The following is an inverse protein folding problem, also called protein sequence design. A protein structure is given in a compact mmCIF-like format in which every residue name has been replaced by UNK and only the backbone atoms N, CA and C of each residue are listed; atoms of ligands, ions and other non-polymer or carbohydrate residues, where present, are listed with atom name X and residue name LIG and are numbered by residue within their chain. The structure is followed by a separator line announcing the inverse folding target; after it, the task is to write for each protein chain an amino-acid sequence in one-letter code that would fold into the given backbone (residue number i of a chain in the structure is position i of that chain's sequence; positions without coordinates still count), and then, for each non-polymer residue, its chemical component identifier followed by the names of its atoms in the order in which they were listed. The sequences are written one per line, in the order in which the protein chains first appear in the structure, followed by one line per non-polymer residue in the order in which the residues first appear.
data_IF_264007754097
#
_entry.id   IF_264007754097
#
_cell.length_a   1.000
_cell.length_b   1.000
_cell.length_c   1.000
_cell.angle_alpha   90.00
_cell.angle_beta   90.00
_cell.angle_gamma   90.00
#
_symmetry.space_group_name_H-M   'P 1'
#
loop_
_entity.id
_entity.type
_entity.pdbx_description
1 polymer ?
#
# COMPACT_ATOMS: atom_id res chain seq x y z
N UNK A 1 -11.82 -0.80 10.31
CA UNK A 1 -10.74 0.12 8.87
C UNK A 1 -11.70 0.96 7.93
N UNK A 2 -11.26 1.44 7.12
CA UNK A 2 -11.94 2.23 6.34
C UNK A 2 -12.19 1.36 5.34
N UNK A 3 -13.62 1.81 5.38
CA UNK A 3 -14.42 1.14 3.93
C UNK A 3 -14.67 2.07 2.30
N UNK A 4 -13.76 3.16 2.11
CA UNK A 4 -14.12 4.26 1.14
C UNK A 4 -12.49 4.94 0.81
N UNK A 5 -11.81 5.51 0.18
CA UNK A 5 -11.01 6.10 -0.36
C UNK A 5 -10.74 6.89 0.32
N UNK A 6 -11.81 8.08 0.57
CA UNK A 6 -11.82 9.27 1.21
C UNK A 6 -11.64 9.39 2.68
N UNK A 7 -11.94 7.98 3.52
CA UNK A 7 -11.91 7.38 4.68
C UNK A 7 -10.75 7.00 4.90
N UNK A 8 -9.84 6.28 3.90
CA UNK A 8 -8.49 5.64 4.14
C UNK A 8 -7.67 6.96 3.95
N UNK A 9 -7.85 8.10 3.09
CA UNK A 9 -7.11 9.01 2.81
C UNK A 9 -7.04 10.26 3.86
N UNK A 10 -7.88 10.37 4.70
CA UNK A 10 -8.40 11.29 6.20
C UNK A 10 -7.60 10.40 7.09
N UNK A 11 -7.74 8.75 7.03
CA UNK A 11 -6.57 8.12 7.89
C UNK A 11 -5.00 8.04 7.95
N UNK A 12 -4.84 8.34 6.46
CA UNK A 12 -3.33 8.69 6.07
C UNK A 12 -2.76 10.02 6.70
N UNK A 13 -3.48 11.15 6.12
CA UNK A 13 -3.68 12.39 6.76
C UNK A 13 -3.39 12.34 7.93
N UNK A 14 -3.72 11.92 8.81
CA UNK A 14 -3.58 11.97 10.44
C UNK A 14 -2.45 11.07 10.56
N UNK A 15 -2.52 10.15 10.32
CA UNK A 15 -1.03 9.45 10.58
C UNK A 15 0.21 10.01 10.32
N UNK A 16 0.14 10.43 8.79
CA UNK A 16 1.16 11.30 8.65
C UNK A 16 1.74 12.31 9.43
N UNK A 17 0.80 13.32 9.91
CA UNK A 17 0.79 14.35 10.42
C UNK A 17 1.13 14.34 11.91
N UNK A 18 0.11 13.20 12.43
CA UNK A 18 0.59 12.06 13.92
C UNK A 18 2.24 12.35 14.04
N UNK A 19 2.63 11.67 13.19
CA UNK A 19 4.11 11.11 12.89
C UNK A 19 5.16 12.20 12.68
N UNK A 20 4.39 13.08 11.33
CA UNK A 20 5.29 14.45 11.27
C UNK A 20 5.21 15.26 12.83
N UNK A 21 4.72 15.15 13.68
CA UNK A 21 4.87 16.59 15.02
C UNK A 21 5.10 15.74 16.05
N UNK A 22 5.90 14.37 15.85
CA UNK A 22 6.55 13.70 16.53
C UNK A 22 8.04 13.59 16.24
N UNK A 23 8.39 14.48 15.38
CA UNK A 23 9.56 14.26 14.79
C UNK A 23 9.82 13.48 13.50
N UNK A 24 8.87 12.29 13.50
CA UNK A 24 9.37 11.50 12.21
C UNK A 24 9.18 12.47 10.72
N UNK A 25 10.91 12.50 10.41
CA UNK A 25 10.50 13.16 8.70
C UNK A 25 10.62 12.38 7.88
N UNK A 26 10.98 11.10 7.74
CA UNK A 26 11.39 10.24 6.55
C UNK A 26 10.00 9.31 7.02
N UNK A 27 9.07 9.11 6.24
CA UNK A 27 8.10 8.35 6.60
C UNK A 27 7.40 7.33 5.02
N UNK A 28 6.88 6.02 5.62
CA UNK A 28 6.22 5.43 4.67
C UNK A 28 5.39 5.30 4.38
N UNK A 29 4.38 5.16 3.69
CA UNK A 29 2.61 5.31 3.52
C UNK A 29 2.32 4.07 2.69
N UNK A 30 1.45 3.39 2.95
CA UNK A 30 0.84 2.31 1.62
C UNK A 30 -0.37 2.43 1.79
N UNK A 31 -1.58 2.59 0.44
CA UNK A 31 -2.66 3.36 0.22
C UNK A 31 -3.11 2.07 -0.73
N UNK A 32 -4.20 1.39 -0.30
CA UNK A 32 -4.80 0.74 -1.01
C UNK A 32 -5.68 1.07 -2.70
N UNK A 33 -5.47 1.27 -3.47
CA UNK A 33 -5.71 1.35 -5.00
C UNK A 33 -7.05 0.86 -5.16
N UNK A 34 -7.61 1.87 -5.63
CA UNK A 34 -9.27 1.51 -6.25
C UNK A 34 -8.79 0.80 -7.81
N UNK A 35 -9.40 -0.23 -7.85
CA UNK A 35 -9.75 -1.11 -9.25
C UNK A 35 -10.42 -0.09 -9.77
N UNK A 36 -9.55 -0.40 -11.45
CA UNK A 36 -10.05 0.74 -12.41
C UNK A 36 -9.79 -0.32 -13.22
N UNK A 37 -11.41 -1.22 -14.04
CA UNK A 37 -11.37 -1.62 -15.05
C UNK A 37 -10.52 -3.04 -14.70
N UNK A 38 -10.71 -3.34 -13.34
CA UNK A 38 -10.38 -4.76 -13.12
C UNK A 38 -11.27 -5.86 -13.74
N UNK A 39 -10.40 -7.00 -14.44
CA UNK A 39 -11.32 -8.62 -14.86
C UNK A 39 -10.86 -9.68 -13.86
N UNK A 40 -11.73 -10.62 -13.90
CA UNK A 40 -11.64 -11.88 -13.16
C UNK A 40 -10.60 -12.79 -13.47
N UNK A 41 -9.41 -11.95 -13.92
CA UNK A 41 -7.95 -12.81 -14.13
C UNK A 41 -6.86 -12.00 -13.84
N UNK A 42 -7.43 -10.80 -13.85
CA UNK A 42 -6.00 -9.53 -13.30
C UNK A 42 -6.69 -7.89 -12.84
N UNK A 43 -6.30 -8.14 -11.83
CA UNK A 43 -6.73 -6.77 -11.19
C UNK A 43 -6.29 -5.83 -11.35
N UNK A 44 -5.48 -5.52 -12.39
CA UNK A 44 -4.10 -4.73 -13.13
C UNK A 44 -3.63 -5.04 -14.62
N UNK A 45 -5.05 -5.00 -15.69
CA UNK A 45 -4.33 -5.69 -17.22
C UNK A 45 -3.70 -4.22 -17.47
N UNK A 46 -3.73 -3.35 -17.11
CA UNK A 46 -2.66 -1.96 -17.39
C UNK A 46 -1.35 -2.24 -16.84
N UNK A 47 -1.10 -2.83 -15.67
CA UNK A 47 0.25 -2.90 -15.10
C UNK A 47 0.01 -1.38 -14.24
N UNK A 48 1.52 -1.13 -13.83
CA UNK A 48 1.98 -0.13 -13.18
C UNK A 48 1.18 1.57 -13.58
N UNK A 49 1.40 1.34 -14.78
CA UNK A 49 0.28 2.56 -15.44
C UNK A 49 -1.21 3.09 -15.11
N UNK A 50 -1.71 1.85 -14.88
CA UNK A 50 -2.98 1.72 -14.79
C UNK A 50 -3.50 1.87 -12.94
N UNK A 51 -2.41 1.40 -12.02
CA UNK A 51 -1.93 2.13 -10.84
C UNK A 51 -2.21 3.12 -10.75
N UNK A 52 -0.81 3.93 -11.77
CA UNK A 52 -0.63 5.15 -11.48
C UNK A 52 -1.83 6.00 -11.45
N UNK A 53 -2.76 6.04 -12.49
CA UNK A 53 -4.02 6.62 -12.77
C UNK A 53 -4.61 6.38 -11.43
N UNK A 54 -4.69 5.18 -11.18
CA UNK A 54 -5.77 4.79 -9.73
C UNK A 54 -5.12 5.89 -8.50
N UNK A 55 -4.06 5.84 -8.81
CA UNK A 55 -3.32 6.02 -7.13
C UNK A 55 -3.13 7.53 -7.16
N UNK A 56 -3.34 8.66 -8.16
CA UNK A 56 -2.78 10.13 -8.45
C UNK A 56 -3.88 10.47 -7.66
N UNK A 57 -5.36 10.78 -7.88
CA UNK A 57 -6.23 11.60 -7.29
C UNK A 57 -6.05 11.54 -5.76
N UNK A 58 -5.22 10.28 -5.16
CA UNK A 58 -5.43 9.72 -3.98
C UNK A 58 -4.20 10.37 -3.34
N UNK A 59 -2.95 10.40 -4.13
CA UNK A 59 -1.96 11.21 -3.39
C UNK A 59 -2.24 13.21 -3.65
N UNK A 60 -2.64 13.11 -4.77
CA UNK A 60 -3.22 14.70 -4.67
C UNK A 60 -3.67 14.77 -2.74
N UNK A 61 -4.67 13.97 -3.02
CA UNK A 61 -5.82 14.19 -1.77
C UNK A 61 -4.84 14.58 -0.30
N UNK A 62 -4.25 12.96 -0.25
CA UNK A 62 -3.21 13.09 0.88
C UNK A 62 -1.93 14.01 0.89
N UNK A 63 -1.42 14.62 -0.10
CA UNK A 63 -0.49 15.74 -0.33
C UNK A 63 -0.94 16.46 0.52
N UNK A 64 -2.72 17.20 -0.29
CA UNK A 64 -3.06 18.56 0.10
C UNK A 64 -3.09 18.55 1.76
N UNK A 65 -3.91 17.41 2.48
CA UNK A 65 -4.11 17.40 3.55
C UNK A 65 -2.85 16.95 4.37
N UNK A 66 -2.06 16.52 4.17
CA UNK A 66 -0.47 16.41 4.72
C UNK A 66 0.15 18.12 4.99
N UNK A 67 0.16 18.72 3.97
CA UNK A 67 0.53 20.13 4.00
C UNK A 67 -0.16 20.90 4.53
N UNK A 68 -1.42 21.20 4.91
CA UNK A 68 -2.68 21.68 6.13
C UNK A 68 -2.27 21.34 7.19
N UNK A 69 -2.39 19.62 7.47
CA UNK A 69 -1.90 19.23 8.75
C UNK A 69 -0.74 19.30 9.40
N UNK A 70 0.31 19.87 8.48
CA UNK A 70 2.16 19.91 9.33
C UNK A 70 2.50 21.39 9.16
N UNK A 71 1.63 22.45 8.62
CA UNK A 71 2.04 23.40 8.41
C UNK A 71 2.84 23.64 7.00
N UNK A 72 3.23 22.98 6.24
CA UNK A 72 4.79 22.73 5.69
C UNK A 72 4.13 23.69 4.38
N UNK A 73 4.19 25.04 3.87
CA UNK A 73 4.16 25.96 2.80
C UNK A 73 5.17 25.06 1.24
N UNK A 74 4.84 26.09 0.40
CA UNK A 74 5.54 26.11 -0.82
C UNK A 74 4.53 25.19 -1.73
N UNK A 75 4.57 25.54 -3.02
CA UNK A 75 3.83 24.67 -4.10
C UNK A 75 4.68 23.69 -5.02
N UNK A 76 3.81 22.53 -4.47
CA UNK A 76 4.08 21.22 -4.57
C UNK A 76 4.47 21.55 -6.27
N UNK A 77 5.32 20.96 -6.92
CA UNK A 77 5.74 20.55 -8.44
C UNK A 77 5.76 18.90 -8.41
N UNK A 78 4.74 18.26 -9.58
CA UNK A 78 4.45 17.33 -9.86
C UNK A 78 5.22 16.61 -11.45
N UNK A 79 5.79 15.48 -10.88
CA UNK A 79 6.80 15.26 -12.52
C UNK A 79 6.87 13.86 -12.31
N UNK A 80 6.78 13.06 -13.26
CA UNK A 80 7.12 11.70 -13.75
C UNK A 80 8.30 11.57 -13.86
N UNK A 81 9.35 11.19 -13.46
CA UNK A 81 10.43 10.82 -12.92
C UNK A 81 11.39 9.72 -13.63
N UNK A 82 10.08 8.79 -13.77
CA UNK A 82 10.46 7.47 -14.60
C UNK A 82 8.83 7.05 -15.34
N UNK A 83 8.89 7.02 -16.32
CA UNK A 83 7.83 7.01 -17.43
C UNK A 83 8.02 5.11 -17.41
N UNK A 84 8.55 4.31 -17.07
CA UNK A 84 8.12 3.07 -17.33
C UNK A 84 7.80 2.48 -16.56
N UNK A 85 8.60 2.97 -14.71
CA UNK A 85 8.01 2.38 -13.64
C UNK A 85 6.82 3.42 -13.06
N UNK A 86 6.52 4.01 -13.54
CA UNK A 86 5.34 5.22 -13.66
C UNK A 86 5.42 5.63 -11.67
N UNK A 87 6.80 6.28 -11.82
CA UNK A 87 7.37 7.28 -10.09
C UNK A 87 6.85 8.47 -10.78
N UNK A 88 5.88 8.62 -10.10
CA UNK A 88 5.49 10.22 -9.45
C UNK A 88 5.65 10.70 -8.58
N UNK A 89 6.83 11.81 -8.52
CA UNK A 89 8.00 12.73 -7.79
C UNK A 89 6.28 14.24 -7.55
N UNK A 90 6.46 14.80 -6.14
CA UNK A 90 5.70 15.53 -6.01
C UNK A 90 7.00 16.60 -4.88
N UNK A 91 7.18 17.91 -5.26
CA UNK A 91 8.43 18.18 -4.72
C UNK A 91 8.13 20.14 -4.45
N UNK A 92 8.15 20.23 -3.20
CA UNK A 92 8.28 21.67 -2.62
C UNK A 92 9.92 21.89 -2.03
N UNK A 93 10.49 23.19 -1.58
CA UNK A 93 11.34 22.89 -0.82
C UNK A 93 11.37 22.67 0.62
N UNK A 94 10.29 22.25 1.27
CA UNK A 94 10.35 21.90 2.35
C UNK A 94 10.20 20.28 2.10
N UNK A 95 9.18 19.80 1.43
CA UNK A 95 8.34 18.34 1.07
C UNK A 95 9.00 17.84 -0.04
N UNK A 96 9.37 16.38 -0.24
CA UNK A 96 8.97 15.67 -1.02
C UNK A 96 8.76 14.46 -0.91
N UNK A 97 7.61 14.13 -1.94
CA UNK A 97 6.92 12.79 -1.99
C UNK A 97 7.18 12.20 -3.18
N UNK A 98 7.02 11.01 -3.11
CA UNK A 98 7.24 10.10 -4.28
C UNK A 98 6.30 8.66 -4.42
N UNK A 99 5.45 8.57 -5.06
CA UNK A 99 4.37 7.61 -5.62
C UNK A 99 5.01 6.59 -6.61
N UNK A 100 5.20 5.33 -5.97
CA UNK A 100 5.69 4.12 -6.71
C UNK A 100 7.58 4.44 -6.99
N UNK A 101 7.86 4.76 -6.00
CA UNK A 101 9.14 4.79 -6.11
C UNK A 101 9.92 2.84 -6.03
N UNK A 102 10.88 2.97 -7.16
CA UNK A 102 11.76 1.56 -7.82
C UNK A 102 12.85 2.58 -7.36
N UNK A 103 13.48 1.17 -7.52
CA UNK A 103 15.17 1.09 -7.37
C UNK A 103 15.95 1.64 -8.28
N UNK A 104 15.62 1.92 -9.57
CA UNK A 104 16.54 2.67 -10.46
C UNK A 104 16.55 4.33 -9.90
N UNK A 105 14.86 4.62 -9.62
CA UNK A 105 14.87 5.97 -9.12
C UNK A 105 15.52 6.43 -7.84
N UNK A 106 16.07 5.48 -6.89
CA UNK A 106 16.55 5.76 -5.43
C UNK A 106 17.78 6.83 -5.97
N UNK A 107 18.74 6.85 -6.25
CA UNK A 107 20.01 7.82 -7.20
C UNK A 107 19.25 9.10 -6.87
N UNK A 108 18.37 9.43 -7.58
CA UNK A 108 17.57 10.76 -7.58
C UNK A 108 16.62 10.93 -6.50
N UNK A 109 15.83 9.71 -6.24
CA UNK A 109 15.26 10.58 -4.70
C UNK A 109 16.20 10.51 -3.50
N UNK A 110 17.29 10.27 -3.50
CA UNK A 110 18.40 10.58 -2.08
C UNK A 110 18.77 11.85 -2.74
N UNK A 111 19.14 12.13 -3.57
CA UNK A 111 19.37 13.83 -4.03
C UNK A 111 18.47 14.74 -3.79
N UNK A 112 17.39 14.55 -4.12
CA UNK A 112 16.04 15.64 -4.08
C UNK A 112 15.67 15.76 -2.62
N UNK A 113 15.63 14.39 -2.02
CA UNK A 113 15.50 14.49 -0.38
C UNK A 113 16.46 15.44 0.33
N UNK A 114 17.70 15.74 0.29
CA UNK A 114 18.46 16.65 0.81
C UNK A 114 17.66 18.08 1.10
N UNK A 115 17.77 18.17 2.34
CA UNK A 115 17.20 19.60 3.08
C UNK A 115 15.37 19.50 3.03
N UNK A 116 15.13 18.46 2.97
CA UNK A 116 13.72 18.49 2.88
C UNK A 116 13.37 18.15 4.38
N UNK A 117 12.46 18.66 4.75
CA UNK A 117 11.85 18.89 6.18
C UNK A 117 11.05 16.93 6.25
N UNK A 118 10.45 16.87 5.21
CA UNK A 118 9.76 15.92 4.91
C UNK A 118 9.96 15.23 3.87
N UNK A 119 10.05 13.73 4.01
CA UNK A 119 10.05 12.81 2.70
C UNK A 119 9.53 11.41 2.90
N UNK A 120 7.83 11.78 2.38
CA UNK A 120 7.27 10.74 1.92
C UNK A 120 7.52 9.70 1.03
N UNK A 121 7.55 8.35 1.38
CA UNK A 121 7.25 7.22 -0.20
C UNK A 121 6.12 6.78 -0.06
N UNK A 122 5.59 6.44 -0.98
CA UNK A 122 3.92 6.38 -1.29
C UNK A 122 3.92 5.11 -2.16
N UNK A 123 3.57 3.88 -1.65
CA UNK A 123 3.51 2.64 -2.22
C UNK A 123 4.77 1.95 -3.24
N UNK A 124 6.04 2.16 -2.04
CA UNK A 124 6.80 2.01 -2.69
C UNK A 124 6.94 0.31 -3.64
N UNK A 125 7.59 0.01 -4.64
CA UNK A 125 7.95 -0.88 -5.66
C UNK A 125 8.12 -2.66 -4.60
N UNK A 126 9.00 -1.98 -3.79
CA UNK A 126 9.99 -3.04 -3.53
C UNK A 126 9.56 -3.64 -2.08
N UNK A 127 9.24 -4.73 -1.47
CA UNK A 127 8.73 -5.01 -0.45
C UNK A 127 10.70 -5.02 0.82
N UNK A 128 9.94 -4.70 2.04
CA UNK A 128 11.31 -4.77 3.21
C UNK A 128 10.73 -6.04 3.83
N UNK A 129 9.83 -6.91 3.65
CA UNK A 129 9.76 -7.72 4.42
C UNK A 129 10.25 -8.93 4.35
N UNK A 130 11.43 -8.91 3.93
CA UNK A 130 12.05 -10.59 3.59
C UNK A 130 13.35 -10.26 3.79
N UNK A 131 14.56 -10.88 4.60
CA UNK A 131 16.09 -10.62 4.28
C UNK A 131 16.14 -11.66 2.68
N UNK A 132 15.62 -12.04 1.79
CA UNK A 132 15.41 -12.96 0.65
C UNK A 132 14.60 -11.96 -0.41
N UNK A 133 14.58 -10.87 -0.10
CA UNK A 133 13.10 -9.49 -0.84
C UNK A 133 14.43 -9.32 -1.95
N UNK A 134 13.91 -9.01 -3.20
CA UNK A 134 13.88 -8.56 -4.32
C UNK A 134 14.91 -7.10 -4.22
N UNK A 135 14.34 -6.38 -3.04
CA UNK A 135 15.72 -5.45 -2.95
C UNK A 135 16.87 -6.02 -2.91
N UNK A 136 17.93 -7.13 -2.93
CA UNK A 136 18.63 -7.24 -4.03
C UNK A 136 19.26 -7.71 -4.88
N UNK A 137 18.19 -7.23 -5.86
CA UNK A 137 18.17 -6.91 -7.58
C UNK A 137 17.63 -5.99 -7.76
N UNK A 138 17.05 -5.23 -7.21
CA UNK A 138 16.36 -3.81 -7.70
C UNK A 138 17.73 -2.37 -7.69
N UNK A 139 18.19 -2.75 -6.79
CA UNK A 139 18.77 -0.98 -6.41
C UNK A 139 20.57 -2.03 -6.85
N UNK A 140 20.47 -2.72 -8.31
CA UNK A 140 22.12 -3.02 -8.37
C UNK A 140 23.34 -2.84 -8.10
N UNK A 141 23.99 -2.60 -8.13
CA UNK A 141 25.40 -2.55 -7.85
C UNK A 141 25.98 -2.39 -6.54
N UNK A 142 26.68 -3.25 -5.39
CA UNK A 142 26.55 -3.45 -4.18
C UNK A 142 26.36 -1.98 -3.35
N UNK A 143 27.81 -0.63 -4.13
CA UNK A 143 27.81 0.65 -3.22
C UNK A 143 26.67 1.25 -3.62
N UNK A 144 25.64 1.10 -5.00
CA UNK A 144 23.98 1.68 -4.76
C UNK A 144 23.14 0.94 -3.89
N UNK A 145 23.53 -0.31 -3.48
CA UNK A 145 22.27 -0.74 -2.66
C UNK A 145 22.85 -0.50 -1.52
N UNK A 146 24.28 -0.26 -0.92
CA UNK A 146 23.95 0.28 0.50
C UNK A 146 23.63 1.89 0.69
N UNK A 147 23.98 2.55 -0.21
CA UNK A 147 23.12 3.67 -0.51
C UNK A 147 21.99 3.71 -0.16
N UNK A 148 21.22 3.34 -0.80
CA UNK A 148 19.81 3.33 -0.37
C UNK A 148 19.21 2.53 0.60
N UNK A 149 19.77 1.40 1.38
CA UNK A 149 19.42 0.69 2.28
C UNK A 149 19.67 1.49 3.74
N UNK A 150 20.71 2.41 3.51
CA UNK A 150 21.39 3.87 4.47
C UNK A 150 19.84 4.73 4.24
N UNK A 151 19.96 5.06 2.87
CA UNK A 151 19.10 6.18 2.99
C UNK A 151 17.13 5.76 3.34
N UNK A 152 17.00 4.34 3.28
CA UNK A 152 16.12 3.71 3.86
C UNK A 152 15.87 3.64 4.97
N UNK A 153 16.84 2.77 5.85
CA UNK A 153 16.62 2.76 7.44
C UNK A 153 15.77 3.95 8.35
N UNK A 154 16.09 5.08 8.63
CA UNK A 154 14.96 6.10 8.82
C UNK A 154 13.84 5.82 9.07
N UNK A 155 13.35 5.90 7.40
CA UNK A 155 11.83 5.98 7.63
C UNK A 155 10.82 5.15 8.24
N UNK A 156 9.84 5.14 8.91
CA UNK A 156 8.58 4.68 9.49
C UNK A 156 7.50 4.60 8.72
N UNK A 157 7.25 3.35 8.46
CA UNK A 157 5.74 3.06 8.35
C UNK A 157 4.52 3.93 9.28
N UNK A 158 3.70 5.01 8.58
CA UNK A 158 2.81 5.79 9.51
C UNK A 158 1.60 5.35 8.93
N UNK A 159 1.30 4.96 7.56
CA UNK A 159 0.18 4.30 7.01
C UNK A 159 0.15 3.13 6.27
N UNK A 160 -0.42 2.28 6.21
CA UNK A 160 -0.54 0.86 5.95
C UNK A 160 -1.80 0.27 5.36
N UNK A 161 -2.42 0.19 4.41
CA UNK A 161 -3.56 -0.59 4.08
C UNK A 161 -3.47 -1.05 2.93
N UNK A 162 -3.82 -2.14 2.90
CA UNK A 162 -3.60 -3.47 1.85
C UNK A 162 -4.59 -4.64 1.95
N UNK A 163 -4.76 -5.17 1.10
CA UNK A 163 -6.25 -6.33 0.59
C UNK A 163 -4.79 -7.50 -0.06
N UNK A 164 -5.08 -8.57 1.38
CA UNK A 164 -4.36 -9.64 0.86
C UNK A 164 -5.63 -10.66 0.25
N UNK A 165 -5.26 -11.84 -0.58
CA UNK A 165 -5.72 -12.95 -0.40
C UNK A 165 -5.33 -14.44 0.20
N UNK A 166 -5.44 -14.93 1.34
CA UNK A 166 -5.31 -15.78 2.74
C UNK A 166 -6.42 -17.18 2.67
N UNK A 167 -5.68 -18.19 1.30
CA UNK A 167 -6.51 -19.42 1.77
C UNK A 167 -8.11 -19.27 1.17
N UNK A 168 -8.17 -18.09 0.58
CA UNK A 168 -9.63 -18.18 0.11
C UNK A 168 -10.33 -16.75 0.36
N UNK A 169 -10.09 -16.33 1.45
CA UNK A 169 -10.54 -15.51 2.27
C UNK A 169 -9.89 -13.75 1.73
N UNK A 170 -10.42 -12.78 1.55
CA UNK A 170 -10.25 -11.95 1.33
C UNK A 170 -10.05 -10.66 2.64
N UNK A 171 -8.46 -10.75 3.25
CA UNK A 171 -7.89 -9.67 4.08
C UNK A 171 -7.59 -8.72 4.07
N UNK A 172 -7.86 -7.72 4.80
CA UNK A 172 -7.66 -6.12 4.86
C UNK A 172 -6.28 -6.21 6.19
N UNK A 173 -5.11 -5.55 5.98
CA UNK A 173 -3.98 -5.00 6.99
C UNK A 173 -4.11 -3.65 7.16
N UNK A 174 -4.32 -3.07 7.90
CA UNK A 174 -4.45 -1.74 8.81
C UNK A 174 -3.56 -1.35 9.22
N UNK A 175 -2.57 -0.14 9.08
CA UNK A 175 -1.75 0.73 10.15
C UNK A 175 -2.29 1.93 10.33
N UNK A 176 -2.45 2.70 11.01
CA UNK A 176 -2.52 3.98 10.93
C UNK A 176 -1.38 4.62 12.69
N UNK A 177 -0.40 4.86 12.22
CA UNK A 177 0.51 5.76 13.42
C UNK A 177 -0.45 6.45 14.61
N UNK A 178 -0.54 6.24 15.35
CA UNK A 178 0.36 5.55 16.40
C UNK A 178 0.40 4.26 16.55
N UNK A 179 -0.96 3.84 16.44
CA UNK A 179 -1.43 2.40 16.76
C UNK A 179 -0.69 1.50 15.93
N UNK A 180 -0.49 0.04 16.27
CA UNK A 180 -0.09 -0.95 15.64
C UNK A 180 -0.85 -1.49 14.47
N UNK A 181 -0.81 -2.53 14.02
CA UNK A 181 -1.33 -3.06 13.02
C UNK A 181 -2.76 -4.18 13.03
N UNK A 182 -3.65 -3.90 12.36
CA UNK A 182 -5.18 -4.44 12.80
C UNK A 182 -5.62 -5.15 11.25
N UNK A 183 -5.76 -6.72 11.86
CA UNK A 183 -6.36 -7.32 10.92
C UNK A 183 -7.87 -7.79 10.30
N UNK A 184 -8.18 -7.97 9.30
CA UNK A 184 -9.63 -8.03 8.97
C UNK A 184 -10.08 -8.70 8.00
N UNK A 185 -10.52 -10.06 8.32
CA UNK A 185 -11.48 -10.61 7.08
C UNK A 185 -12.52 -9.34 6.49
N UNK A 186 -12.51 -9.46 5.54
CA UNK A 186 -13.72 -8.84 4.53
C UNK A 186 -14.37 -9.39 3.53
N UNK A 187 -16.06 -9.29 3.43
CA UNK A 187 -17.14 -9.50 2.94
C UNK A 187 -17.01 -9.52 1.18
N UNK A 188 -17.89 -10.09 0.59
CA UNK A 188 -18.24 -9.18 -0.62
C UNK A 188 -19.20 -8.20 -0.69
N UNK A 189 -19.49 -7.69 0.07
CA UNK A 189 -19.83 -6.43 0.18
C UNK A 189 -18.93 -5.27 0.67
N UNK A 190 -17.75 -5.56 1.29
CA UNK A 190 -16.76 -4.63 2.06
C UNK A 190 -17.16 -4.27 3.57
N UNK A 191 -17.83 -5.37 4.07
CA UNK A 191 -17.98 -5.38 6.00
C UNK A 191 -16.99 -5.88 6.12
N UNK A 192 -16.61 -6.05 7.23
CA UNK A 192 -15.26 -5.99 8.03
C UNK A 192 -14.92 -6.86 8.90
N UNK A 193 -14.60 -8.28 9.78
CA UNK A 193 -14.50 -8.64 10.59
C UNK A 193 -13.43 -8.64 11.40
N UNK A 194 -12.85 -8.17 12.82
CA UNK A 194 -11.77 -7.66 13.13
C UNK A 194 -11.20 -9.45 13.83
N UNK A 195 -9.83 -9.45 13.25
CA UNK A 195 -9.48 -10.74 13.33
C UNK A 195 -8.33 -10.74 14.35
N UNK A 196 -7.39 -9.45 15.05
CA UNK A 196 -6.60 -9.57 15.56
C UNK A 196 -5.78 -7.88 15.65
N UNK A 197 -5.04 -7.80 16.12
CA UNK A 197 -3.76 -6.67 15.95
C UNK A 197 -2.37 -7.62 16.37
N UNK A 198 -1.52 -6.68 15.68
CA UNK A 198 0.15 -7.06 15.85
C UNK A 198 0.75 -6.10 16.34
N UNK A 199 1.75 -5.96 16.63
CA UNK A 199 2.96 -5.00 17.15
C UNK A 199 3.36 -4.36 16.23
N UNK A 200 3.95 -5.39 14.85
CA UNK A 200 4.63 -5.34 13.61
C UNK A 200 3.81 -5.95 12.66
N UNK A 201 4.47 -5.67 11.04
CA UNK A 201 3.70 -6.16 10.08
C UNK A 201 3.39 -7.83 10.25
N UNK A 202 2.35 -7.83 10.50
CA UNK A 202 1.73 -9.17 10.20
C UNK A 202 2.49 -10.08 9.07
N UNK A 203 2.97 -11.22 9.61
CA UNK A 203 3.90 -12.20 8.50
C UNK A 203 2.85 -12.99 7.70
N UNK A 204 3.17 -13.61 6.43
CA UNK A 204 1.99 -14.66 6.16
C UNK A 204 1.56 -15.69 6.64
N UNK A 205 2.30 -16.33 7.66
CA UNK A 205 2.04 -17.49 8.70
C UNK A 205 0.65 -17.07 9.49
N UNK A 206 0.86 -15.54 10.49
CA UNK A 206 0.07 -14.97 11.50
C UNK A 206 -1.32 -14.76 10.56
N UNK A 207 -1.27 -14.43 8.90
CA UNK A 207 -2.42 -13.40 8.63
C UNK A 207 -3.42 -15.36 8.05
N UNK A 208 -2.29 -15.97 7.98
CA UNK A 208 -3.10 -17.44 7.74
C UNK A 208 -3.47 -17.99 8.70
N UNK A 209 -3.17 -17.97 10.04
CA UNK A 209 -3.56 -18.02 11.35
C UNK A 209 -4.79 -17.54 11.54
N UNK A 210 -4.61 -16.12 11.47
CA UNK A 210 -5.67 -15.45 12.10
C UNK A 210 -7.42 -15.60 10.90
N UNK A 211 -6.97 -16.02 9.24
CA UNK A 211 -7.34 -16.30 8.17
C UNK A 211 -8.69 -17.13 9.04
N UNK A 212 -7.91 -18.49 9.52
CA UNK A 212 -8.74 -19.66 9.93
C UNK A 212 -9.36 -19.39 11.32
N UNK A 213 -9.05 -18.21 11.85
CA UNK A 213 -9.86 -18.47 13.47
C UNK A 213 -11.12 -17.97 13.72
N UNK A 214 -11.73 -17.96 12.84
CA UNK A 214 -12.77 -18.01 12.58
C UNK A 214 -14.40 -18.80 12.20
N UNK A 215 -15.71 -18.77 12.83
CA UNK A 215 -16.21 -19.64 12.34
C UNK A 215 -16.81 -19.36 10.50
N UNK A 216 -16.97 -20.14 9.80
CA UNK A 216 -17.40 -20.31 8.24
C UNK A 216 -16.19 -19.67 7.47
N UNK A 217 -15.07 -19.76 7.97
CA UNK A 217 -13.98 -19.75 7.18
C UNK A 217 -13.65 -20.40 6.65
N UNK A 218 -13.45 -19.91 5.29
CA UNK A 218 -12.64 -20.66 3.71
C UNK A 218 -11.41 -21.30 4.56
N UNK A 219 -10.70 -20.29 4.84
CA UNK A 219 -9.33 -20.91 5.09
C UNK A 219 -8.91 -21.88 6.36
N UNK A 220 -10.27 -22.12 7.34
CA UNK A 220 -10.38 -23.23 7.95
C UNK A 220 -10.85 -24.64 7.55
N UNK A 221 -11.40 -24.19 6.29
CA UNK A 221 -11.90 -25.78 4.96
C UNK A 221 -10.86 -26.59 4.68
N UNK A 222 -11.09 -27.80 4.63
CA UNK A 222 -10.03 -29.48 3.80
C UNK A 222 -10.15 -28.45 2.14
N UNK A 223 -8.54 -29.01 2.04
CA UNK A 223 -8.52 -28.55 0.55
C UNK A 223 -9.52 -28.85 -0.29
N UNK A 224 -10.04 -30.00 -0.05
CA UNK A 224 -11.38 -30.86 -1.37
C UNK A 224 -12.56 -29.75 -0.97
N UNK A 225 -13.06 -29.27 0.14
CA UNK A 225 -14.03 -28.56 0.40
C UNK A 225 -14.03 -27.12 -0.33
N UNK A 226 -12.37 -26.27 0.06
CA UNK A 226 -12.29 -25.10 -1.04
C UNK A 226 -12.42 -25.27 -2.00
N UNK A 227 -11.69 -26.73 -3.04
CA UNK A 227 -11.74 -26.88 -4.36
C UNK A 227 -13.15 -26.09 -4.68
N UNK A 228 -14.04 -27.20 -4.07
CA UNK A 228 -15.58 -27.56 -4.22
C UNK A 228 -16.12 -26.07 -4.03
N UNK A 229 -15.99 -25.35 -3.25
CA UNK A 229 -16.52 -24.07 -3.20
C UNK A 229 -15.77 -23.16 -3.94
N UNK A 230 -14.67 -23.15 -4.67
CA UNK A 230 -14.35 -22.15 -5.38
C UNK A 230 -15.27 -22.77 -7.17
N UNK A 231 -15.44 -23.44 -7.20
CA UNK A 231 -15.95 -23.91 -8.08
C UNK A 231 -17.29 -23.80 -9.18
N UNK A 232 -17.77 -23.85 -7.32
CA UNK A 232 -19.45 -23.28 -7.43
C UNK A 232 -19.52 -21.81 -7.44
N UNK A 233 -18.52 -21.09 -7.43
CA UNK A 233 -18.37 -19.43 -6.72
C UNK A 233 -18.22 -19.25 -8.76
N UNK A 234 -17.38 -19.86 -9.47
CA UNK A 234 -16.84 -19.65 -10.68
C UNK A 234 -18.21 -20.10 -11.67
N UNK A 235 -19.06 -21.08 -11.25
CA UNK A 235 -20.09 -21.13 -11.63
C UNK A 235 -21.17 -21.17 -11.95
N UNK A 236 -21.17 -20.13 -10.77
CA UNK A 236 -22.25 -18.95 -10.21
C UNK A 236 -22.23 -17.74 -10.85
N UNK A 237 -20.83 -16.82 -11.25
CA UNK A 237 -20.69 -15.93 -12.09
C UNK A 237 -20.13 -16.40 -13.53
N UNK A 238 -19.95 -17.37 -13.70
CA UNK A 238 -20.22 -17.79 -15.47
C UNK A 238 -21.58 -17.99 -15.56
N UNK A 239 -22.24 -17.70 -15.04
CA UNK A 239 -24.16 -17.93 -15.07
C UNK A 239 -24.72 -16.80 -15.12
N UNK A 240 -23.89 -15.95 -14.94
CA UNK A 240 -24.34 -14.35 -14.62
C UNK A 240 -24.64 -14.06 -15.91
N UNK A 241 -26.07 -13.45 -16.34
CA UNK A 241 -25.84 -12.66 -17.47
C UNK A 241 -24.96 -11.20 -17.63
N UNK A 242 -24.41 -11.03 -18.77
CA UNK A 242 -23.69 -9.51 -18.80
C UNK A 242 -24.54 -8.63 -18.45
N UNK A 243 -24.23 -7.62 -17.91
CA UNK A 243 -25.28 -6.42 -17.58
C UNK A 243 -25.50 -5.82 -18.98
N UNK A 244 -27.04 -5.42 -19.04
CA UNK A 244 -27.65 -4.31 -19.83
C UNK A 244 -27.11 -3.42 -20.01
N UNK A 245 -26.47 -2.87 -21.33
CA UNK A 245 -26.17 -1.57 -21.49
C UNK A 245 -27.63 -0.47 -21.67
#
# INVERSE_FOLDING_TARGET
MPRTPERQISLAVRSVCAAFKEGKTRQRTEILLPLIGATDLDDWPGGIQQQFKAALPLVEDLLRGVREGTGLTGKLEAEVIDMGDAVGCFESDKILAVLFPSGSTMKEIIKRAEGKELVLLINPQWSTENAYSNVISDFGILWAKERAEKFLQPFVETFYFVQTRVDGENLRVLRAWPLGYQVFAVDEVGGGRFLGSEPGRPAYATLKELAASFEGSKAAMGIIDRMYAEADYMRKTMKAPPPRE
#
